data_IF_120234905412
#
_entry.id   IF_120234905412
#
_cell.length_a   1.000
_cell.length_b   1.000
_cell.length_c   1.000
_cell.angle_alpha   90.00
_cell.angle_beta   90.00
_cell.angle_gamma   90.00
#
_symmetry.space_group_name_H-M   'P 1'
#
loop_
_entity.id
_entity.type
_entity.pdbx_description
1 polymer ?
#
# COMPACT_ATOMS: atom_id res chain seq x y z
N UNK A 1 -15.87 -2.70 -7.74
CA UNK A 1 -14.74 -1.84 -7.33
C UNK A 1 -13.90 -3.20 -7.63
N UNK A 2 -12.88 -3.04 -8.78
CA UNK A 2 -11.96 -3.94 -8.90
C UNK A 2 -10.76 -3.84 -8.39
N UNK A 3 -10.01 -4.85 -8.10
CA UNK A 3 -8.58 -5.34 -7.58
C UNK A 3 -7.86 -5.08 -9.10
N UNK A 4 -6.83 -4.07 -8.80
CA UNK A 4 -5.90 -4.24 -9.36
C UNK A 4 -4.30 -4.63 -9.39
N UNK A 5 -3.83 -5.56 -10.08
CA UNK A 5 -2.41 -5.62 -9.39
C UNK A 5 -2.00 -5.72 -10.39
N UNK A 6 -0.92 -4.66 -10.45
CA UNK A 6 0.33 -4.77 -11.64
C UNK A 6 1.55 -4.49 -10.75
N UNK A 7 2.68 -5.19 -11.70
CA UNK A 7 3.98 -5.40 -11.42
C UNK A 7 5.03 -4.44 -12.38
N UNK A 8 6.25 -3.99 -12.15
CA UNK A 8 7.33 -3.64 -12.91
C UNK A 8 8.30 -4.04 -12.91
N UNK A 9 8.77 -4.54 -14.50
CA UNK A 9 9.86 -5.02 -14.27
C UNK A 9 10.87 -4.54 -15.78
N UNK A 10 11.90 -4.38 -15.47
CA UNK A 10 13.08 -3.61 -16.94
C UNK A 10 14.53 -3.42 -15.64
N UNK A 11 15.72 -2.88 -16.40
CA UNK A 11 16.80 -2.69 -15.72
C UNK A 11 16.79 -1.53 -14.62
N UNK A 12 17.66 -1.83 -13.90
CA UNK A 12 18.02 -1.03 -12.60
C UNK A 12 17.57 0.63 -12.41
N UNK A 13 17.97 0.71 -13.33
CA UNK A 13 18.27 2.31 -14.24
C UNK A 13 17.20 3.20 -14.91
N UNK A 14 15.79 1.89 -14.66
CA UNK A 14 14.98 2.24 -15.74
C UNK A 14 13.43 3.39 -14.75
N UNK A 15 14.37 3.09 -13.78
CA UNK A 15 13.16 4.64 -12.83
C UNK A 15 11.69 3.66 -12.43
N UNK A 16 12.21 2.23 -12.32
CA UNK A 16 10.87 1.61 -11.97
C UNK A 16 10.12 1.96 -10.74
N UNK A 17 11.08 2.32 -9.49
CA UNK A 17 10.62 2.97 -8.05
C UNK A 17 9.98 4.03 -8.23
N UNK A 18 10.58 4.83 -9.23
CA UNK A 18 10.50 6.17 -9.57
C UNK A 18 8.67 6.38 -10.34
N UNK A 19 8.07 5.23 -11.22
CA UNK A 19 7.05 5.42 -12.06
C UNK A 19 6.32 4.98 -10.59
N UNK A 20 6.36 4.02 -9.59
CA UNK A 20 5.94 3.27 -8.90
C UNK A 20 5.17 4.63 -7.68
N UNK A 21 6.62 5.67 -7.31
CA UNK A 21 6.41 6.68 -6.67
C UNK A 21 5.47 7.53 -6.97
N UNK A 22 5.24 8.11 -8.07
CA UNK A 22 4.75 8.55 -9.08
C UNK A 22 3.38 8.26 -8.79
N UNK A 23 2.90 7.42 -9.29
CA UNK A 23 1.20 6.30 -9.08
C UNK A 23 0.77 6.64 -7.69
N UNK A 24 1.37 6.26 -6.39
CA UNK A 24 1.41 6.54 -5.50
C UNK A 24 1.11 8.16 -5.12
N UNK A 25 1.74 8.72 -5.61
CA UNK A 25 1.51 10.31 -5.61
C UNK A 25 0.52 11.04 -6.16
N UNK A 26 0.36 10.49 -7.43
CA UNK A 26 -0.81 11.43 -7.80
C UNK A 26 -2.09 10.09 -7.92
N UNK A 27 -2.37 9.41 -7.67
CA UNK A 27 -3.58 8.49 -7.04
C UNK A 27 -4.21 9.22 -6.03
N UNK A 28 -3.39 10.11 -5.04
CA UNK A 28 -3.78 10.65 -3.37
C UNK A 28 -3.79 9.20 -2.46
N UNK A 29 -4.00 7.94 -3.00
CA UNK A 29 -4.14 6.86 -2.19
C UNK A 29 -3.47 6.49 -1.00
N UNK A 30 -2.32 7.21 -0.69
CA UNK A 30 -1.83 7.54 0.52
C UNK A 30 -2.00 7.48 1.99
N UNK A 31 -3.60 8.47 2.01
CA UNK A 31 -3.57 8.55 3.12
C UNK A 31 -5.17 7.50 4.13
N UNK A 32 -5.93 6.73 2.98
CA UNK A 32 -7.29 6.48 4.11
C UNK A 32 -6.95 4.90 3.89
N UNK A 33 -6.33 4.22 3.16
CA UNK A 33 -6.71 2.86 2.57
C UNK A 33 -5.42 2.29 4.34
N UNK A 34 -4.17 2.96 4.77
CA UNK A 34 -3.39 2.39 5.50
C UNK A 34 -3.86 2.22 7.25
N UNK A 35 -5.29 3.50 7.31
CA UNK A 35 -5.73 3.34 8.75
C UNK A 35 -6.68 2.75 8.95
N UNK A 36 -7.26 2.23 8.25
CA UNK A 36 -8.44 1.49 7.57
C UNK A 36 -8.30 0.14 7.73
N UNK A 37 -7.55 -0.27 6.87
CA UNK A 37 -6.94 -1.82 7.13
C UNK A 37 -6.17 -2.08 8.38
N UNK A 38 -5.21 -1.33 9.35
CA UNK A 38 -4.69 -1.39 10.56
C UNK A 38 -5.69 -1.62 11.55
N UNK A 39 -6.79 -0.57 11.13
CA UNK A 39 -8.09 -0.96 12.59
C UNK A 39 -9.06 -2.16 11.99
N UNK A 40 -9.20 -2.63 10.90
CA UNK A 40 -9.83 -3.72 10.16
C UNK A 40 -9.29 -4.93 10.73
N UNK A 41 -7.39 -4.77 10.73
CA UNK A 41 -6.75 -6.20 10.94
C UNK A 41 -6.35 -6.17 12.55
N UNK A 42 -6.77 -4.97 13.47
CA UNK A 42 -6.59 -4.62 14.87
C UNK A 42 -7.66 -5.77 14.91
N UNK A 43 -8.81 -4.90 14.40
CA UNK A 43 -10.59 -5.10 15.29
C UNK A 43 -10.57 -6.57 14.74
N UNK A 44 -10.31 -7.24 13.58
CA UNK A 44 -10.45 -8.76 13.99
C UNK A 44 -9.28 -9.75 14.36
N UNK A 45 -8.17 -9.31 15.12
CA UNK A 45 -7.50 -10.12 15.50
C UNK A 45 -7.74 -10.63 16.96
N UNK A 46 -8.35 -9.48 17.90
CA UNK A 46 -9.28 -9.82 18.90
C UNK A 46 -7.08 -9.96 20.02
N UNK A 47 -6.68 -9.53 19.51
CA UNK A 47 -5.18 -9.67 20.65
C UNK A 47 -5.17 -8.33 21.33
N UNK A 48 -5.51 -8.73 22.44
CA UNK A 48 -5.01 -7.39 23.95
C UNK A 48 -4.02 -6.81 23.67
N UNK A 49 -3.02 -7.06 22.71
CA UNK A 49 -1.26 -6.53 22.53
C UNK A 49 -0.53 -6.68 21.07
N UNK A 50 -0.78 -4.97 20.86
CA UNK A 50 0.06 -4.67 20.27
C UNK A 50 2.11 -4.75 20.55
N UNK A 51 2.27 -6.22 20.25
CA UNK A 51 3.82 -5.84 20.00
C UNK A 51 4.64 -5.46 19.18
N UNK A 52 4.96 -3.91 19.88
CA UNK A 52 5.81 -2.86 19.57
C UNK A 52 7.31 -3.53 18.58
#
# INVERSE_FOLDING_TARGET
MDLLRFTTAGSVDDGKSTLIGRLLYDSKSIFEDQLAAVERFSKKRGDEHVDL
#
